data_IF_250225750385
#
_entry.id   IF_250225750385
#
_cell.length_a   1.000
_cell.length_b   1.000
_cell.length_c   1.000
_cell.angle_alpha   90.00
_cell.angle_beta   90.00
_cell.angle_gamma   90.00
#
_symmetry.space_group_name_H-M   'P 1'
#
loop_
_entity.id
_entity.type
_entity.pdbx_description
1 polymer ?
#
# COMPACT_ATOMS: atom_id res chain seq x y z
N UNK A 1 -0.72 -8.31 -16.84
CA UNK A 1 -0.18 -8.59 -15.27
C UNK A 1 1.37 -8.79 -15.46
N UNK A 2 2.06 -7.96 -14.76
CA UNK A 2 3.97 -8.69 -14.98
C UNK A 2 4.16 -9.36 -13.67
N UNK A 3 3.67 -9.71 -12.89
CA UNK A 3 3.45 -11.10 -11.88
C UNK A 3 2.32 -11.00 -10.95
N UNK A 4 2.57 -12.18 -10.17
CA UNK A 4 1.08 -12.30 -9.20
C UNK A 4 1.53 -13.47 -7.89
N UNK A 5 0.98 -13.25 -6.95
CA UNK A 5 1.41 -14.23 -5.77
C UNK A 5 -0.20 -14.43 -5.12
N UNK A 6 -1.07 -15.11 -5.41
CA UNK A 6 -2.27 -15.81 -4.85
C UNK A 6 -2.40 -15.84 -3.07
N UNK A 7 -2.98 -14.96 -2.48
CA UNK A 7 -2.90 -15.53 -1.43
C UNK A 7 -4.30 -15.88 -0.46
N UNK A 8 -4.62 -17.18 -1.11
CA UNK A 8 -5.97 -17.93 -1.00
C UNK A 8 -6.81 -18.26 0.58
N UNK A 9 -5.77 -17.75 1.34
CA UNK A 9 -6.31 -17.93 3.02
C UNK A 9 -6.50 -16.68 3.47
N UNK A 10 -7.74 -16.40 3.67
CA UNK A 10 -8.07 -15.33 4.18
C UNK A 10 -7.53 -13.41 3.28
N UNK A 11 -7.03 -13.67 2.30
CA UNK A 11 -6.10 -13.00 1.72
C UNK A 11 -4.44 -12.29 2.62
N UNK A 12 -4.22 -13.39 3.67
CA UNK A 12 -2.59 -13.33 4.10
C UNK A 12 -1.77 -14.44 3.91
N UNK A 13 -2.24 -15.25 3.61
CA UNK A 13 -1.22 -17.05 3.20
C UNK A 13 -1.83 -17.45 1.89
N UNK A 14 -0.53 -18.23 1.86
CA UNK A 14 -1.13 -18.62 0.68
C UNK A 14 -0.74 -20.39 0.86
N UNK A 15 -1.26 -20.91 -0.06
CA UNK A 15 -1.39 -22.89 0.68
C UNK A 15 -0.39 -23.39 -0.24
N UNK A 16 0.35 -22.75 -1.19
CA UNK A 16 1.72 -22.95 -1.69
C UNK A 16 2.30 -23.55 -0.62
N UNK A 17 3.75 -24.49 -0.76
CA UNK A 17 5.23 -24.53 -0.66
C UNK A 17 5.75 -23.12 -0.29
N UNK A 18 6.51 -22.92 0.86
CA UNK A 18 7.49 -22.12 0.87
C UNK A 18 8.41 -21.72 0.04
N UNK A 19 8.69 -22.63 -0.56
CA UNK A 19 9.70 -22.41 -2.32
C UNK A 19 9.54 -22.05 -3.25
N UNK A 20 7.68 -22.28 -3.63
CA UNK A 20 6.80 -21.23 -4.78
C UNK A 20 6.26 -20.33 -4.36
N UNK A 21 6.38 -19.87 -2.71
CA UNK A 21 5.67 -18.26 -2.37
C UNK A 21 7.26 -17.75 -2.23
N UNK A 22 8.11 -17.61 -2.18
CA UNK A 22 9.38 -17.38 -2.23
C UNK A 22 9.98 -16.97 -3.73
N UNK A 23 9.73 -17.89 -4.87
CA UNK A 23 9.80 -17.46 -6.29
C UNK A 23 8.70 -16.64 -7.09
N UNK A 24 7.49 -16.90 -6.37
CA UNK A 24 6.26 -16.09 -6.57
C UNK A 24 6.92 -14.35 -5.69
N UNK A 25 7.21 -14.18 -5.02
CA UNK A 25 7.50 -12.75 -4.31
C UNK A 25 8.95 -12.38 -4.82
N UNK A 26 9.84 -13.06 -5.46
CA UNK A 26 10.91 -12.85 -6.00
C UNK A 26 10.59 -11.97 -7.00
N UNK A 27 9.41 -12.58 -7.87
CA UNK A 27 8.81 -12.56 -9.04
C UNK A 27 8.08 -11.21 -9.08
N UNK A 28 7.69 -10.79 -8.33
CA UNK A 28 7.01 -9.45 -7.75
C UNK A 28 7.32 -8.40 -7.32
N UNK A 29 9.08 -8.51 -7.05
CA UNK A 29 9.96 -7.71 -6.55
C UNK A 29 10.44 -7.05 -8.02
N UNK A 30 10.55 -8.15 -9.08
CA UNK A 30 11.42 -7.93 -10.25
C UNK A 30 10.36 -7.25 -11.04
N UNK A 31 9.02 -7.27 -11.12
CA UNK A 31 8.27 -6.57 -11.75
C UNK A 31 8.07 -5.49 -10.88
N UNK A 32 7.92 -5.33 -9.91
CA UNK A 32 7.89 -3.70 -9.17
C UNK A 32 9.38 -2.85 -9.41
N UNK A 33 10.37 -3.29 -9.80
CA UNK A 33 11.90 -2.52 -10.25
C UNK A 33 11.31 -2.15 -11.84
N UNK A 34 10.56 -3.26 -12.52
CA UNK A 34 10.17 -2.77 -13.94
C UNK A 34 9.45 -1.22 -14.11
N UNK A 35 8.20 -1.29 -13.05
CA UNK A 35 7.77 0.00 -12.87
C UNK A 35 7.65 1.42 -11.95
N UNK A 36 8.90 1.03 -11.45
CA UNK A 36 9.00 1.97 -10.58
C UNK A 36 10.36 2.60 -11.04
N UNK A 37 10.64 4.12 -11.48
CA UNK A 37 11.46 5.19 -11.78
C UNK A 37 12.78 5.15 -10.94
N UNK A 38 12.29 4.62 -9.46
CA UNK A 38 13.86 4.46 -8.73
C UNK A 38 13.50 3.72 -7.55
N UNK A 39 15.11 2.51 -7.53
CA UNK A 39 15.24 1.54 -6.46
C UNK A 39 14.65 2.34 -5.11
N UNK A 40 13.57 1.38 -4.71
CA UNK A 40 13.27 1.75 -3.39
C UNK A 40 14.33 1.33 -2.01
N UNK A 41 14.87 2.15 -0.90
CA UNK A 41 15.84 1.96 0.13
C UNK A 41 15.25 0.92 0.93
N UNK A 42 13.92 0.58 0.56
CA UNK A 42 13.18 -0.55 1.68
C UNK A 42 12.63 -1.64 0.92
N UNK A 43 11.76 -2.16 1.52
CA UNK A 43 10.91 -3.47 0.82
C UNK A 43 9.66 -3.03 1.33
N UNK A 44 9.10 -2.90 -0.26
CA UNK A 44 7.93 -2.24 -0.09
C UNK A 44 6.18 -3.41 0.14
N UNK A 45 6.67 -4.83 -0.01
CA UNK A 45 5.70 -5.64 0.47
C UNK A 45 5.83 -5.77 1.69
N UNK A 46 7.20 -5.76 2.34
CA UNK A 46 6.93 -5.28 3.59
C UNK A 46 6.44 -4.02 4.21
N UNK A 47 6.65 -3.20 4.04
CA UNK A 47 6.38 -1.88 4.69
C UNK A 47 4.66 -1.82 4.02
N UNK A 48 3.94 -2.58 3.64
CA UNK A 48 2.54 -3.02 2.87
C UNK A 48 1.70 -3.62 3.73
N UNK A 49 2.45 -4.51 4.32
CA UNK A 49 2.00 -5.33 5.03
C UNK A 49 1.83 -5.08 6.86
N UNK A 50 1.95 -3.84 6.79
CA UNK A 50 1.88 -3.43 7.99
C UNK A 50 1.35 -1.97 8.16
N UNK A 51 0.83 -1.51 6.76
CA UNK A 51 -0.33 -0.65 6.46
C UNK A 51 -1.42 -0.77 7.00
N UNK A 52 -1.86 -1.67 7.44
CA UNK A 52 -3.35 -2.24 7.85
C UNK A 52 -3.03 -1.56 9.26
N UNK A 53 -1.98 -2.04 9.99
CA UNK A 53 -2.02 -2.20 12.01
C UNK A 53 -2.32 -0.90 12.43
N UNK A 54 -3.40 -0.28 13.21
CA UNK A 54 -3.99 0.89 13.75
C UNK A 54 -3.02 1.78 14.39
N UNK A 55 -1.59 0.88 14.84
CA UNK A 55 -0.75 1.71 15.84
C UNK A 55 0.18 3.03 15.54
N UNK A 56 0.71 2.82 14.55
CA UNK A 56 1.69 4.26 13.97
C UNK A 56 1.61 4.12 12.28
N UNK A 57 1.47 4.62 11.74
CA UNK A 57 1.17 5.97 12.12
C UNK A 57 0.29 6.70 12.46
N UNK A 58 0.44 8.45 12.70
CA UNK A 58 -0.46 9.12 12.87
C UNK A 58 -1.18 9.53 12.67
N UNK A 59 -0.77 9.96 11.22
CA UNK A 59 -1.74 10.00 9.93
C UNK A 59 -1.96 8.46 8.87
N UNK A 60 -3.16 8.39 8.45
CA UNK A 60 -3.65 6.65 8.51
C UNK A 60 -4.29 6.75 7.35
N UNK A 61 -4.10 6.15 6.19
CA UNK A 61 -5.11 5.87 5.27
C UNK A 61 -6.04 4.77 5.23
N UNK A 62 -6.98 5.04 5.04
CA UNK A 62 -8.09 4.02 5.36
C UNK A 62 -8.90 4.04 4.41
N UNK A 63 -10.20 2.94 4.54
CA UNK A 63 -11.47 2.31 3.61
C UNK A 63 -11.97 3.64 3.64
N UNK A 64 -12.16 4.61 4.46
CA UNK A 64 -12.83 5.56 4.81
C UNK A 64 -12.84 7.00 4.61
N UNK A 65 -11.28 6.65 4.05
CA UNK A 65 -10.21 8.11 3.77
C UNK A 65 -9.20 8.11 4.87
N UNK A 66 -9.06 9.54 4.69
CA UNK A 66 -7.34 9.89 5.46
C UNK A 66 -7.64 10.15 6.95
N UNK A 67 -7.08 9.67 8.00
CA UNK A 67 -7.44 9.54 9.32
C UNK A 67 -6.33 10.30 9.83
N UNK A 68 -6.64 10.89 11.29
CA UNK A 68 -5.74 11.48 11.69
C UNK A 68 -5.89 11.09 13.42
N UNK A 69 -5.11 10.20 13.78
CA UNK A 69 -4.79 9.60 15.07
C UNK A 69 -4.95 10.68 16.43
N UNK A 70 -4.24 12.26 16.14
CA UNK A 70 -4.24 13.42 17.17
C UNK A 70 -4.99 13.85 17.16
N UNK A 71 -5.98 14.15 15.93
CA UNK A 71 -7.56 14.67 16.40
C UNK A 71 -8.82 13.86 16.36
N UNK A 72 -8.05 12.13 16.32
CA UNK A 72 -9.33 11.21 15.96
C UNK A 72 -9.98 11.19 15.15
N UNK A 73 -10.22 12.31 14.20
CA UNK A 73 -11.23 12.50 13.25
C UNK A 73 -10.44 12.19 11.31
N UNK A 74 -11.20 12.38 10.66
CA UNK A 74 -11.03 11.98 9.19
C UNK A 74 -10.63 13.31 8.68
N UNK A 75 -9.81 13.69 7.49
CA UNK A 75 -8.72 14.63 7.12
C UNK A 75 -10.05 15.16 6.29
N UNK A 76 -10.72 16.40 6.07
CA UNK A 76 -11.57 16.35 4.34
C UNK A 76 -10.22 16.57 3.24
N UNK A 77 -10.06 15.85 2.45
CA UNK A 77 -9.52 15.65 1.07
C UNK A 77 -10.14 16.70 0.11
N UNK A 78 -11.17 16.90 -0.03
CA UNK A 78 -11.78 17.62 -0.84
C UNK A 78 -10.87 19.07 -1.11
N UNK A 79 -10.86 19.39 -2.00
CA UNK A 79 -10.33 21.01 -2.58
C UNK A 79 -11.10 21.89 -2.70
N UNK A 80 -11.36 22.70 -2.01
CA UNK A 80 -12.27 23.66 -2.12
C UNK A 80 -11.78 25.02 -3.47
N UNK A 81 -13.04 24.65 -4.24
CA UNK A 81 -13.23 25.85 -5.26
C UNK A 81 -13.11 26.86 -4.85
N UNK A 82 -11.89 27.56 -4.28
CA UNK A 82 -11.52 29.20 -4.26
C UNK A 82 -10.66 29.42 -5.32
N UNK A 83 -11.06 30.31 -5.92
CA UNK A 83 -10.18 30.86 -6.89
C UNK A 83 -10.43 30.43 -8.97
N UNK A 84 -11.40 29.80 -8.85
CA UNK A 84 -11.94 30.14 -10.53
C UNK A 84 -12.19 31.54 -10.60
N UNK A 85 -11.60 32.42 -10.37
CA UNK A 85 -11.33 33.99 -10.38
C UNK A 85 -10.72 34.11 -11.93
N UNK A 86 -11.11 34.22 -12.93
CA UNK A 86 -11.17 35.45 -13.92
C UNK A 86 -9.83 35.60 -14.59
N UNK A 87 -8.86 35.45 -15.49
CA UNK A 87 -8.70 36.11 -16.64
C UNK A 87 -8.62 35.15 -17.85
#
# INVERSE_FOLDING_TARGET
MLATMPLAIGGLLSAASYQKVAEQLAELKRAYEVISERPLSFDPFITLSFLTLPVIPTLKLTARGLFDYATFDFIPVAIQDNQRQTV
#
